data_IF_951775518124
#
_entry.id   IF_951775518124
#
_cell.length_a   1.000
_cell.length_b   1.000
_cell.length_c   1.000
_cell.angle_alpha   90.00
_cell.angle_beta   90.00
_cell.angle_gamma   90.00
#
_symmetry.space_group_name_H-M   'P 1'
#
loop_
_entity.id
_entity.type
_entity.pdbx_description
1 polymer ?
#
# COMPACT_ATOMS: atom_id res chain seq x y z
N UNK A 1 -7.43 2.93 3.92
CA UNK A 1 -6.79 1.52 3.76
C UNK A 1 -6.05 1.35 4.86
N UNK A 2 -6.48 -0.02 6.06
CA UNK A 2 -5.66 0.14 7.10
C UNK A 2 -4.32 -0.76 5.99
N UNK A 3 -3.32 -0.59 6.35
CA UNK A 3 -1.86 -0.87 5.92
C UNK A 3 -1.55 -1.97 6.95
N UNK A 4 -1.58 -2.19 8.61
CA UNK A 4 -0.87 -2.34 10.18
C UNK A 4 -1.84 -3.35 9.82
N UNK A 5 -3.20 -3.99 9.39
CA UNK A 5 -3.88 -4.98 9.01
C UNK A 5 -4.52 -5.19 8.26
N UNK A 6 -3.95 -5.88 7.52
CA UNK A 6 -3.92 -6.35 5.62
C UNK A 6 -5.18 -7.88 6.04
N UNK A 7 -6.52 -7.00 5.70
CA UNK A 7 -7.21 -8.70 5.12
C UNK A 7 -7.44 -8.56 3.81
N UNK A 8 -6.58 -9.48 3.28
CA UNK A 8 -6.50 -10.10 1.62
C UNK A 8 -7.90 -9.87 0.63
N UNK A 9 -8.36 -10.54 1.77
CA UNK A 9 -10.15 -11.18 0.92
C UNK A 9 -10.62 -10.20 0.97
N UNK A 10 -11.00 -9.31 1.61
CA UNK A 10 -11.81 -8.59 2.06
C UNK A 10 -11.32 -7.09 0.56
N UNK A 11 -9.93 -7.26 0.43
CA UNK A 11 -9.73 -6.25 -0.34
C UNK A 11 -10.03 -6.52 -1.94
N UNK A 12 -9.36 -8.09 -2.49
CA UNK A 12 -9.83 -8.96 -3.86
C UNK A 12 -11.54 -8.55 -3.98
N UNK A 13 -12.40 -8.91 -3.16
CA UNK A 13 -13.50 -8.62 -3.23
C UNK A 13 -13.92 -7.30 -3.65
N UNK A 14 -13.85 -6.51 -2.99
CA UNK A 14 -13.50 -4.99 -3.33
C UNK A 14 -13.86 -4.86 -5.35
N UNK A 15 -12.29 -5.27 -4.93
CA UNK A 15 -11.72 -5.04 -6.79
C UNK A 15 -12.21 -5.85 -7.72
N UNK A 16 -12.90 -7.04 -6.93
CA UNK A 16 -13.93 -7.46 -8.39
C UNK A 16 -15.56 -6.96 -8.04
N UNK A 17 -16.26 -6.39 -7.36
CA UNK A 17 -17.27 -5.68 -7.05
C UNK A 17 -16.72 -3.84 -8.34
N UNK A 18 -16.06 -3.57 -8.24
CA UNK A 18 -15.21 -2.98 -8.96
C UNK A 18 -14.85 -2.88 -10.15
N UNK A 19 -14.72 -4.21 -10.34
CA UNK A 19 -13.91 -4.88 -11.79
C UNK A 19 -15.54 -5.39 -12.74
N UNK A 20 -16.45 -5.52 -12.14
CA UNK A 20 -17.50 -5.93 -12.89
C UNK A 20 -17.50 -7.26 -12.88
N UNK A 21 -16.63 -8.42 -12.70
CA UNK A 21 -16.16 -9.67 -13.49
C UNK A 21 -17.14 -10.61 -12.28
N UNK A 22 -17.91 -11.23 -13.48
CA UNK A 22 -18.87 -12.27 -12.99
C UNK A 22 -18.31 -13.10 -12.45
N UNK A 23 -19.06 -13.73 -10.61
CA UNK A 23 -18.30 -15.00 -10.32
C UNK A 23 -18.01 -16.10 -11.29
N UNK A 24 -18.87 -16.33 -12.56
CA UNK A 24 -18.56 -17.51 -13.43
C UNK A 24 -17.14 -17.54 -13.74
N UNK A 25 -16.77 -16.80 -14.37
CA UNK A 25 -15.45 -16.45 -14.63
C UNK A 25 -14.56 -16.31 -14.20
N UNK A 26 -14.43 -16.13 -12.52
CA UNK A 26 -13.67 -16.19 -11.90
C UNK A 26 -13.58 -17.66 -11.59
N UNK A 27 -14.46 -18.56 -11.39
CA UNK A 27 -14.44 -19.79 -10.94
C UNK A 27 -13.75 -20.41 -12.55
N UNK A 28 -14.41 -20.08 -13.45
CA UNK A 28 -13.04 -20.54 -14.23
C UNK A 28 -11.65 -20.43 -14.37
N UNK A 29 -11.46 -18.95 -14.00
CA UNK A 29 -9.39 -18.51 -14.18
C UNK A 29 -9.00 -19.02 -13.47
N UNK A 30 -9.81 -19.33 -11.97
CA UNK A 30 -9.60 -19.75 -10.55
C UNK A 30 -9.31 -21.09 -10.93
N UNK A 31 -9.89 -22.20 -11.43
CA UNK A 31 -10.24 -23.36 -11.49
C UNK A 31 -10.90 -24.25 -9.52
N UNK A 32 -11.91 -23.47 -9.51
CA UNK A 32 -12.48 -23.40 -7.82
C UNK A 32 -14.18 -23.18 -8.34
N UNK A 33 -14.22 -23.57 -7.31
CA UNK A 33 -16.18 -23.47 -6.63
C UNK A 33 -16.58 -22.20 -5.98
N UNK A 34 -17.89 -21.46 -6.25
CA UNK A 34 -18.26 -20.20 -6.15
C UNK A 34 -18.37 -20.18 -4.68
N UNK A 35 -17.88 -21.33 -3.63
CA UNK A 35 -17.46 -21.76 -2.24
C UNK A 35 -16.81 -21.19 -1.98
N UNK A 36 -15.57 -21.67 -2.60
CA UNK A 36 -14.47 -21.28 -2.86
C UNK A 36 -14.04 -20.33 -2.97
N UNK A 37 -14.46 -18.98 -4.06
CA UNK A 37 -14.37 -17.77 -4.13
C UNK A 37 -14.72 -16.95 -2.89
N UNK A 38 -16.11 -17.53 -1.68
CA UNK A 38 -16.64 -16.87 -1.11
C UNK A 38 -15.22 -17.04 0.22
N UNK A 39 -15.14 -18.03 0.54
CA UNK A 39 -13.84 -18.58 1.09
C UNK A 39 -12.69 -17.30 1.62
N UNK A 40 -12.06 -17.15 0.33
CA UNK A 40 -11.21 -16.30 0.06
C UNK A 40 -12.07 -15.21 0.03
N UNK A 41 -12.58 -14.37 0.00
CA UNK A 41 -12.87 -13.57 0.34
C UNK A 41 -13.13 -13.10 1.88
N UNK A 42 -13.58 -14.00 2.45
CA UNK A 42 -13.33 -13.97 4.46
C UNK A 42 -12.31 -14.69 4.70
N UNK A 43 -10.86 -14.51 4.40
CA UNK A 43 -10.06 -14.84 4.30
C UNK A 43 -9.19 -14.04 4.61
N UNK A 44 -8.32 -13.79 5.92
CA UNK A 44 -7.31 -12.57 5.58
C UNK A 44 -5.92 -12.85 5.05
N UNK A 45 -5.27 -13.62 5.14
CA UNK A 45 -4.56 -13.88 4.06
C UNK A 45 -4.86 -15.25 3.02
N UNK A 46 -4.05 -14.99 2.15
CA UNK A 46 -4.13 -16.24 0.55
C UNK A 46 -2.89 -16.50 0.77
N UNK A 47 -2.60 -17.75 -0.04
CA UNK A 47 -1.08 -18.30 -0.42
C UNK A 47 -0.73 -17.34 -1.37
N UNK A 48 0.15 -17.26 -1.80
CA UNK A 48 1.18 -16.37 -2.37
C UNK A 48 0.59 -16.59 -4.02
N UNK A 49 0.85 -17.79 -4.62
CA UNK A 49 0.07 -18.47 -5.84
C UNK A 49 -1.23 -17.86 -6.30
N UNK A 50 -2.06 -18.16 -5.18
CA UNK A 50 -3.37 -17.17 -5.19
C UNK A 50 -3.47 -15.96 -5.70
N UNK A 51 -2.85 -15.30 -4.34
CA UNK A 51 -2.69 -14.16 -4.97
C UNK A 51 -2.29 -13.73 -5.73
N UNK A 52 -1.33 -14.09 -6.74
CA UNK A 52 -0.99 -13.95 -7.87
C UNK A 52 -1.61 -13.89 -8.96
N UNK A 53 -2.42 -15.04 -8.86
CA UNK A 53 -3.63 -15.52 -9.77
C UNK A 53 -4.14 -14.19 -9.87
N UNK A 54 -5.33 -14.09 -8.89
CA UNK A 54 -6.04 -12.83 -8.26
C UNK A 54 -5.05 -11.56 -8.87
N UNK A 55 -4.11 -11.17 -8.40
CA UNK A 55 -3.30 -9.99 -9.43
C UNK A 55 -3.49 -9.97 -10.67
N UNK A 56 -3.34 -11.28 -11.37
CA UNK A 56 -3.43 -11.44 -12.82
C UNK A 56 -5.09 -11.10 -13.41
N UNK A 57 -5.46 -11.55 -12.88
CA UNK A 57 -7.45 -11.59 -12.94
C UNK A 57 -8.03 -10.04 -12.48
N UNK A 58 -7.60 -9.56 -11.70
CA UNK A 58 -7.70 -8.20 -11.50
C UNK A 58 -6.87 -6.94 -11.84
N UNK A 59 -6.06 -7.16 -12.51
CA UNK A 59 -5.20 -6.62 -13.31
C UNK A 59 -4.54 -5.18 -12.48
N UNK A 60 -4.36 -6.22 -10.96
CA UNK A 60 -3.68 -5.25 -9.55
C UNK A 60 -2.87 -6.08 -9.07
N UNK A 61 -1.92 -5.30 -8.87
CA UNK A 61 -0.51 -5.37 -7.93
C UNK A 61 -0.86 -5.46 -6.35
N UNK A 62 -1.54 -6.50 -5.67
CA UNK A 62 -1.89 -6.68 -4.47
C UNK A 62 -0.53 -6.98 -3.20
N UNK A 63 0.49 -7.36 -4.18
CA UNK A 63 1.42 -7.38 -3.25
C UNK A 63 2.18 -6.55 -2.86
N UNK A 64 1.54 -4.70 -3.48
CA UNK A 64 1.99 -3.49 -3.10
C UNK A 64 1.81 -3.66 -1.71
N UNK A 65 0.32 -4.10 -1.20
CA UNK A 65 -0.18 -3.34 -0.23
C UNK A 65 0.64 -3.78 1.22
N UNK A 66 0.97 -5.34 1.21
CA UNK A 66 2.45 -5.97 1.87
C UNK A 66 3.77 -5.13 1.68
N UNK A 67 3.67 -4.42 0.48
CA UNK A 67 5.39 -3.68 0.37
C UNK A 67 4.84 -2.15 1.39
N UNK A 68 4.07 -2.03 1.01
CA UNK A 68 3.76 -0.81 1.92
C UNK A 68 3.05 -1.04 3.74
N UNK A 69 2.96 -1.99 4.09
CA UNK A 69 2.99 -2.49 4.91
C UNK A 69 4.61 -2.66 5.82
N UNK A 70 5.50 -3.23 4.89
CA UNK A 70 7.06 -3.58 4.85
C UNK A 70 7.67 -1.85 5.18
N UNK A 71 7.40 -0.80 4.25
CA UNK A 71 7.86 0.33 4.95
C UNK A 71 7.42 1.25 5.67
N UNK A 72 5.91 0.73 5.74
CA UNK A 72 5.33 1.41 7.22
C UNK A 72 5.93 1.66 8.56
N UNK A 73 5.92 -0.12 8.65
CA UNK A 73 5.95 -0.97 9.97
C UNK A 73 6.83 -1.76 10.63
N UNK A 74 7.54 -2.19 9.30
CA UNK A 74 8.87 -3.01 9.51
C UNK A 74 9.29 -2.02 10.87
N UNK A 75 10.29 -2.92 12.13
CA UNK A 75 11.39 -2.08 12.32
C UNK A 75 12.31 -1.33 12.12
N UNK A 76 13.00 -0.47 12.52
CA UNK A 76 14.36 -0.10 11.71
C UNK A 76 15.32 -1.21 11.36
N UNK A 77 15.10 -1.54 9.93
CA UNK A 77 16.48 -2.56 9.62
C UNK A 77 17.33 -1.21 10.58
N UNK A 78 18.94 -2.02 10.84
CA UNK A 78 19.59 -1.48 11.82
C UNK A 78 20.29 -1.67 10.20
N UNK A 79 20.18 -0.59 8.94
CA UNK A 79 20.43 -0.23 7.80
C UNK A 79 22.01 0.20 7.57
N UNK A 80 22.14 0.44 8.86
CA UNK A 80 23.45 0.73 9.40
C UNK A 80 24.53 -0.05 9.70
N UNK A 81 23.99 -1.62 9.94
CA UNK A 81 24.29 -2.75 8.96
C UNK A 81 24.29 -3.20 7.61
N UNK A 82 25.36 -2.33 7.24
CA UNK A 82 25.82 -2.26 5.69
C UNK A 82 25.99 -3.77 5.85
N UNK A 83 25.43 -4.69 5.03
CA UNK A 83 26.30 -5.23 3.98
C UNK A 83 27.70 -5.04 4.12
N UNK A 84 28.45 -6.00 4.49
CA UNK A 84 29.55 -5.53 4.58
C UNK A 84 30.50 -4.72 2.95
N UNK A 85 30.60 -3.33 3.19
CA UNK A 85 31.14 -2.98 2.02
C UNK A 85 31.98 -3.46 1.17
N UNK A 86 30.95 -4.16 0.03
CA UNK A 86 31.47 -4.44 -1.16
C UNK A 86 30.68 -5.98 -1.34
N UNK A 87 29.50 -6.34 -0.85
CA UNK A 87 28.79 -7.28 -0.60
C UNK A 87 27.16 -6.75 -1.33
N UNK A 88 27.42 -7.28 -3.06
CA UNK A 88 26.08 -6.68 -3.81
C UNK A 88 25.41 -8.04 -3.67
N UNK A 89 24.16 -7.66 -3.11
CA UNK A 89 23.09 -8.76 -3.18
C UNK A 89 22.90 -8.88 -4.93
N UNK A 90 23.15 -10.81 -4.68
CA UNK A 90 22.68 -11.24 -6.41
C UNK A 90 21.05 -11.06 -6.45
N UNK A 91 20.44 -10.56 -5.85
CA UNK A 91 19.26 -10.82 -5.95
C UNK A 91 18.62 -9.53 -6.34
N UNK A 92 17.45 -9.09 -7.35
CA UNK A 92 16.58 -7.89 -7.97
C UNK A 92 16.92 -7.22 -6.92
N UNK A 93 17.86 -5.70 -6.41
CA UNK A 93 17.58 -4.50 -5.71
C UNK A 93 16.00 -3.48 -6.09
N UNK A 94 15.50 -3.63 -5.60
CA UNK A 94 14.28 -2.62 -5.26
C UNK A 94 14.44 -1.36 -4.64
N UNK A 95 13.84 -0.33 -5.80
CA UNK A 95 13.84 0.81 -4.89
C UNK A 95 13.34 1.16 -3.61
N UNK A 96 14.04 1.42 -2.58
CA UNK A 96 13.59 1.32 -0.87
C UNK A 96 12.30 2.05 -0.93
N UNK A 97 11.78 3.08 -1.67
CA UNK A 97 10.27 3.31 -1.32
C UNK A 97 9.45 3.66 -2.33
N UNK A 98 8.20 3.46 -2.73
CA UNK A 98 7.33 3.55 -3.49
C UNK A 98 6.12 3.58 -3.28
N UNK A 99 6.15 5.04 -2.65
CA UNK A 99 4.56 5.39 -1.88
C UNK A 99 3.73 5.66 -3.25
N UNK A 100 2.71 5.15 -2.74
CA UNK A 100 1.45 5.24 -3.78
C UNK A 100 0.84 6.24 -3.03
N UNK A 101 -0.13 6.70 -4.19
CA UNK A 101 -1.26 7.70 -4.27
C UNK A 101 -2.05 7.71 -2.36
N UNK A 102 -2.43 6.60 -2.45
CA UNK A 102 -3.53 6.47 -0.81
C UNK A 102 -2.66 6.52 0.17
N UNK A 103 -1.30 6.06 0.26
CA UNK A 103 -0.47 6.54 1.28
C UNK A 103 -0.25 7.88 1.48
N UNK A 104 0.06 8.71 0.39
CA UNK A 104 0.79 10.01 0.35
C UNK A 104 -0.89 10.83 0.88
N UNK A 105 -2.05 10.29 0.39
CA UNK A 105 -2.93 10.96 0.99
C UNK A 105 -3.62 10.52 2.39
N UNK A 106 -3.34 9.72 2.54
CA UNK A 106 -3.32 8.88 4.25
C UNK A 106 -2.43 9.88 5.28
N UNK A 107 -1.27 10.14 4.89
CA UNK A 107 -0.02 10.58 5.60
C UNK A 107 -0.35 12.08 5.83
N UNK A 108 -1.00 12.77 4.43
CA UNK A 108 -1.52 14.09 4.35
C UNK A 108 -2.79 14.47 5.19
N UNK A 109 -3.82 13.59 5.21
CA UNK A 109 -5.01 13.35 5.81
C UNK A 109 -4.66 13.26 7.34
N UNK A 110 -3.49 12.83 8.00
CA UNK A 110 -3.09 12.71 9.34
C UNK A 110 -2.49 14.73 9.77
N UNK A 111 -1.58 15.07 8.77
CA UNK A 111 -1.38 15.92 8.95
C UNK A 111 -2.69 17.02 9.04
N UNK A 112 -3.32 17.56 7.83
CA UNK A 112 -4.76 18.00 7.97
C UNK A 112 -5.48 18.12 9.13
N UNK A 113 -5.79 16.80 9.88
CA UNK A 113 -6.34 16.59 10.85
C UNK A 113 -5.97 16.31 12.17
N UNK A 114 -4.43 17.13 12.10
CA UNK A 114 -3.72 17.23 13.30
C UNK A 114 -3.21 16.11 14.13
N UNK A 115 -4.15 15.32 13.44
CA UNK A 115 -3.88 13.78 14.43
C UNK A 115 -2.45 13.76 14.58
N UNK A 116 -1.67 13.80 13.50
CA UNK A 116 0.01 13.45 13.98
C UNK A 116 0.83 14.93 13.56
N UNK A 117 1.97 15.31 13.79
CA UNK A 117 3.15 16.64 13.50
C UNK A 117 3.57 15.66 12.60
N UNK A 118 4.54 16.67 11.94
CA UNK A 118 5.22 16.64 10.82
C UNK A 118 6.78 15.72 11.37
N UNK A 119 6.83 15.78 12.55
CA UNK A 119 7.74 15.60 13.35
C UNK A 119 7.62 13.68 13.59
N UNK A 120 6.48 13.35 14.22
CA UNK A 120 5.54 12.23 14.53
C UNK A 120 5.63 11.38 13.47
N UNK A 121 5.25 11.76 11.84
CA UNK A 121 5.43 11.57 10.76
C UNK A 121 6.49 10.71 10.58
N UNK A 122 7.60 11.41 10.49
CA UNK A 122 8.87 11.27 9.51
C UNK A 122 9.30 9.94 10.78
N UNK A 123 9.01 10.55 12.52
CA UNK A 123 9.86 9.60 13.19
C UNK A 123 8.84 7.68 13.13
N UNK A 124 7.37 7.49 12.68
CA UNK A 124 7.13 6.15 12.64
C UNK A 124 6.95 6.04 11.33
N UNK A 125 6.43 6.67 10.16
CA UNK A 125 6.27 6.14 9.01
C UNK A 125 7.76 6.14 8.26
N UNK A 126 8.72 6.41 8.72
CA UNK A 126 9.75 6.80 8.30
C UNK A 126 9.98 7.26 6.79
N UNK A 127 9.19 8.18 6.71
CA UNK A 127 9.31 8.86 5.41
C UNK A 127 9.80 10.37 5.67
N UNK A 128 11.23 9.96 4.98
CA UNK A 128 12.04 11.39 4.92
C UNK A 128 11.61 12.39 4.35
N UNK A 129 12.33 13.41 5.33
CA UNK A 129 11.64 14.76 6.09
C UNK A 129 11.53 15.70 4.49
N UNK A 130 12.35 15.33 3.16
CA UNK A 130 12.51 15.98 2.96
C UNK A 130 11.22 15.41 1.46
N UNK A 131 10.87 14.18 1.59
CA UNK A 131 9.74 13.20 0.79
C UNK A 131 8.03 13.99 1.41
N UNK A 132 8.19 14.11 3.03
CA UNK A 132 7.26 14.54 3.52
C UNK A 132 6.96 16.13 3.22
N UNK A 133 7.96 16.95 2.60
CA UNK A 133 7.85 18.39 2.77
C UNK A 133 7.60 18.34 1.03
N UNK A 134 8.01 17.58 0.12
CA UNK A 134 7.65 17.44 -1.06
C UNK A 134 5.96 17.24 -1.71
N UNK A 135 5.35 16.69 -0.77
CA UNK A 135 3.87 16.18 -0.73
C UNK A 135 3.47 16.94 0.05
N UNK A 136 3.56 17.81 0.92
CA UNK A 136 3.03 18.90 1.43
C UNK A 136 2.81 20.20 0.30
N UNK A 137 4.07 20.64 -0.45
CA UNK A 137 4.04 22.01 -0.89
C UNK A 137 3.36 21.36 -2.24
N UNK A 138 3.04 20.15 -2.72
CA UNK A 138 1.94 19.81 -4.04
C UNK A 138 0.72 19.48 -3.34
N UNK A 139 0.22 19.09 -2.61
CA UNK A 139 -1.17 19.07 -2.34
C UNK A 139 -1.73 20.02 -1.36
N UNK A 140 -1.21 20.34 -0.09
CA UNK A 140 -1.67 21.57 0.56
C UNK A 140 -1.52 23.00 0.24
N UNK A 141 -0.54 23.31 -0.51
CA UNK A 141 -0.53 24.69 -1.21
C UNK A 141 -1.65 25.16 -2.82
N UNK A 142 -2.10 23.71 -3.40
CA UNK A 142 -2.94 23.97 -4.35
C UNK A 142 -4.14 23.89 -3.73
N UNK A 143 -4.98 23.89 -2.49
CA UNK A 143 -6.05 23.87 -2.05
C UNK A 143 -6.35 24.74 -1.49
N UNK A 144 -5.96 26.09 -0.99
CA UNK A 144 -5.92 27.41 -0.58
C UNK A 144 -6.70 27.76 -1.84
N UNK A 145 -8.23 28.21 -1.17
CA UNK A 145 -9.43 29.29 -1.93
C UNK A 145 -8.47 30.43 -1.99
N UNK A 146 -8.24 30.74 -2.91
CA UNK A 146 -8.41 32.59 -2.98
C UNK A 146 -9.19 33.21 -2.57
N UNK A 147 -8.80 33.45 -0.97
CA UNK A 147 -9.95 34.41 -0.05
C UNK A 147 -9.13 36.17 -0.41
N UNK A 148 -9.46 36.69 -1.06
CA UNK A 148 -9.53 37.91 -1.49
C UNK A 148 -9.49 38.64 -0.12
N UNK A 149 -8.91 39.58 -0.41
CA UNK A 149 -8.79 41.28 0.05
C UNK A 149 -9.21 41.23 1.02
N UNK A 150 -8.53 42.12 2.35
CA UNK A 150 -8.43 42.56 2.98
C UNK A 150 -7.59 42.72 4.01
#
# INVERSE_FOLDING_TARGET
MNFKHIHIGSVIEKRVIESKIEISRICIFMKCSEEEVMEMYSSEDLNTGMLLRWSKLLEYDFFRIYTQHLILYSPPSNADRQMPSGIKTKLPVFRKNIYSKEIIDFILDLIRTKSKTRTEIVKEYRIPKTTLYKWISKNITENTPEDENT
#
